data_IF_172918836439
#
_entry.id   IF_172918836439
#
_cell.length_a   1.000
_cell.length_b   1.000
_cell.length_c   1.000
_cell.angle_alpha   90.00
_cell.angle_beta   90.00
_cell.angle_gamma   90.00
#
_symmetry.space_group_name_H-M   'P 1'
#
loop_
_entity.id
_entity.type
_entity.pdbx_description
1 polymer ?
#
# COMPACT_ATOMS: atom_id res chain seq x y z
N UNK A 1 15.00 15.82 -13.76
CA UNK A 1 14.57 15.77 -12.40
C UNK A 1 13.25 15.57 -12.36
N UNK A 2 12.81 13.96 -12.47
CA UNK A 2 11.26 13.61 -12.31
C UNK A 2 11.71 13.64 -11.10
N UNK A 3 10.60 14.32 -10.61
CA UNK A 3 10.43 14.51 -9.08
C UNK A 3 9.88 12.73 -8.34
N UNK A 4 10.94 12.65 -7.43
CA UNK A 4 10.73 10.96 -6.84
C UNK A 4 10.61 10.73 -5.78
N UNK A 5 10.21 12.34 -5.22
CA UNK A 5 8.98 12.37 -4.21
C UNK A 5 7.75 12.48 -3.88
N UNK A 6 6.76 11.93 -3.79
CA UNK A 6 5.08 11.80 -3.64
C UNK A 6 4.45 10.72 -2.59
N UNK A 7 5.11 10.63 -2.02
CA UNK A 7 4.47 10.38 -0.57
C UNK A 7 3.05 11.02 -0.31
N UNK A 8 1.83 10.59 -0.82
CA UNK A 8 0.65 11.40 -0.78
C UNK A 8 -0.11 10.06 0.64
N UNK A 9 -0.62 11.04 1.16
CA UNK A 9 -1.91 10.70 2.24
C UNK A 9 -2.77 10.18 1.05
N UNK A 10 -3.19 8.72 1.44
CA UNK A 10 -4.69 8.31 0.94
C UNK A 10 -5.93 8.55 2.24
N UNK A 11 -6.63 9.06 1.24
CA UNK A 11 -7.83 10.18 1.75
C UNK A 11 -9.16 9.37 2.02
N UNK A 12 -9.28 7.84 2.17
CA UNK A 12 -10.04 7.11 2.40
C UNK A 12 -9.88 6.39 3.17
N UNK A 13 -11.05 6.16 4.56
CA UNK A 13 -10.83 5.61 5.39
C UNK A 13 -10.77 3.79 4.98
N UNK A 14 -9.93 3.08 5.82
CA UNK A 14 -9.66 1.72 5.84
C UNK A 14 -10.21 0.76 6.58
N UNK A 15 -10.77 -0.02 6.62
CA UNK A 15 -11.72 -0.77 7.88
C UNK A 15 -10.96 -0.71 8.93
N UNK A 16 -11.78 -0.73 9.76
CA UNK A 16 -11.44 -0.99 11.38
C UNK A 16 -10.78 -2.17 11.06
N UNK A 17 -9.29 -2.11 11.91
CA UNK A 17 -8.27 -3.53 11.84
C UNK A 17 -8.13 -4.05 10.64
N UNK A 18 -8.03 -3.54 9.80
CA UNK A 18 -7.85 -3.69 8.33
C UNK A 18 -6.39 -4.34 8.14
N UNK A 19 -5.26 -4.31 8.92
CA UNK A 19 -4.29 -5.44 8.51
C UNK A 19 -4.29 -6.51 9.34
N UNK A 20 -5.34 -6.70 10.06
CA UNK A 20 -6.07 -7.99 10.37
C UNK A 20 -6.80 -8.64 9.53
N UNK A 21 -7.76 -8.07 9.43
CA UNK A 21 -8.72 -8.50 7.70
C UNK A 21 -7.52 -9.25 6.70
N UNK A 22 -6.81 -8.41 5.97
CA UNK A 22 -5.49 -8.93 5.45
C UNK A 22 -4.86 -10.24 6.12
N UNK A 23 -4.40 -10.40 7.25
CA UNK A 23 -4.26 -11.30 8.25
C UNK A 23 -2.84 -11.22 7.99
N UNK A 24 -2.53 -9.81 8.17
CA UNK A 24 -1.22 -9.39 8.80
C UNK A 24 -1.13 -9.24 10.44
N UNK A 25 -0.01 -10.27 10.67
CA UNK A 25 0.09 -10.34 12.21
C UNK A 25 1.43 -9.52 12.65
N UNK A 26 1.64 -9.04 12.17
CA UNK A 26 3.71 -8.70 12.29
C UNK A 26 3.70 -7.28 13.37
N UNK A 27 5.05 -7.13 14.12
CA UNK A 27 4.85 -6.65 15.34
C UNK A 27 4.91 -5.17 14.22
N UNK A 28 5.24 -4.86 13.30
CA UNK A 28 5.86 -3.83 12.81
C UNK A 28 4.84 -2.76 12.30
N UNK A 29 5.02 -1.26 12.99
CA UNK A 29 3.88 -0.16 12.84
C UNK A 29 3.17 0.01 11.67
N UNK A 30 4.94 -0.05 10.13
CA UNK A 30 4.70 0.63 8.83
C UNK A 30 4.15 -0.53 7.84
N UNK A 31 3.15 -1.01 7.52
CA UNK A 31 3.09 -2.54 6.31
C UNK A 31 3.15 -1.72 5.16
N UNK A 32 3.90 -2.21 4.22
CA UNK A 32 3.05 -1.90 3.00
C UNK A 32 2.55 -3.11 2.18
N UNK A 33 1.53 -2.56 1.30
CA UNK A 33 0.85 -3.95 0.43
C UNK A 33 0.74 -3.30 -1.21
N UNK A 34 0.55 -3.60 -2.11
CA UNK A 34 0.88 -3.83 -3.41
C UNK A 34 -0.41 -5.22 -4.10
N UNK A 35 -0.71 -4.91 -5.60
CA UNK A 35 -1.14 -6.21 -6.18
C UNK A 35 -0.20 -6.99 -6.82
N UNK A 36 0.09 -8.03 -6.71
CA UNK A 36 1.12 -8.94 -7.81
C UNK A 36 0.58 -9.32 -8.88
N UNK A 37 0.94 -9.11 -10.07
CA UNK A 37 0.48 -9.47 -11.23
C UNK A 37 0.63 -10.85 -11.33
N UNK A 38 1.69 -11.46 -10.80
CA UNK A 38 2.56 -12.99 -11.17
C UNK A 38 1.73 -13.85 -9.68
N UNK A 39 0.67 -14.09 -10.22
CA UNK A 39 -0.40 -14.98 -8.97
C UNK A 39 -1.38 -14.68 -8.91
N UNK A 40 -1.85 -13.07 -9.48
CA UNK A 40 -2.95 -12.46 -8.92
C UNK A 40 -3.20 -12.08 -7.75
N UNK A 41 -2.50 -12.08 -6.67
CA UNK A 41 -2.63 -12.06 -5.19
C UNK A 41 -2.08 -10.68 -5.23
N UNK A 42 -2.68 -10.67 -3.51
CA UNK A 42 -1.84 -9.75 -2.50
C UNK A 42 -0.79 -9.96 -2.06
N UNK A 43 0.05 -9.22 -2.56
CA UNK A 43 1.43 -9.08 -1.46
C UNK A 43 1.26 -8.20 -0.41
N UNK A 44 1.86 -8.63 0.64
CA UNK A 44 2.16 -7.71 1.81
C UNK A 44 3.20 -7.84 2.20
N UNK A 45 4.11 -7.09 3.01
CA UNK A 45 5.10 -7.10 3.36
C UNK A 45 5.49 -5.84 4.53
N UNK A 46 6.54 -6.34 5.31
CA UNK A 46 7.26 -5.41 6.29
C UNK A 46 8.82 -5.20 6.82
N UNK A 47 9.33 -4.83 7.38
CA UNK A 47 10.50 -4.69 7.54
C UNK A 47 11.85 -5.65 6.89
N UNK A 48 11.44 -6.84 7.32
CA UNK A 48 11.66 -8.12 7.40
C UNK A 48 11.76 -9.11 5.85
N UNK A 49 10.12 -8.94 5.48
CA UNK A 49 9.40 -9.97 5.42
C UNK A 49 8.70 -9.73 4.08
N UNK A 50 8.14 -10.47 3.26
CA UNK A 50 7.44 -10.47 2.35
C UNK A 50 6.31 -11.62 2.15
N UNK A 51 5.09 -11.37 1.85
CA UNK A 51 4.18 -12.37 1.93
C UNK A 51 3.38 -12.17 0.49
N UNK A 52 2.91 -13.17 -0.33
CA UNK A 52 2.33 -12.83 -1.62
C UNK A 52 1.30 -14.13 -1.56
N UNK A 53 -0.44 -14.27 -1.88
CA UNK A 53 -1.17 -15.02 -1.70
C UNK A 53 -1.43 -15.36 -0.63
N UNK A 54 -0.96 -15.41 0.52
CA UNK A 54 -1.32 -16.15 1.74
C UNK A 54 -2.40 -15.36 2.56
N UNK A 55 -2.68 -13.63 2.00
CA UNK A 55 -3.88 -13.41 2.59
C UNK A 55 -5.32 -13.07 2.18
N UNK A 56 -6.24 -12.90 3.00
CA UNK A 56 -7.40 -12.23 2.53
C UNK A 56 -7.92 -10.92 1.47
N UNK A 57 -7.42 -11.42 0.48
CA UNK A 57 -7.64 -10.43 -0.88
C UNK A 57 -9.14 -10.06 -0.59
N UNK A 58 -9.86 -10.58 -0.66
CA UNK A 58 -11.34 -9.90 -0.48
C UNK A 58 -11.58 -8.24 0.05
N UNK A 59 -10.85 -7.50 1.40
CA UNK A 59 -10.90 -6.79 1.49
C UNK A 59 -9.82 -5.61 1.01
N UNK A 60 -9.21 -5.60 0.27
CA UNK A 60 -8.14 -5.54 -1.10
C UNK A 60 -9.11 -4.98 -1.82
N UNK A 61 -9.47 -6.11 -2.62
CA UNK A 61 -10.31 -6.50 -3.59
C UNK A 61 -11.86 -5.29 -3.61
N UNK A 62 -12.20 -5.24 -2.34
CA UNK A 62 -13.46 -4.42 -2.05
C UNK A 62 -13.27 -2.43 -1.80
N UNK A 63 -11.75 -2.70 -2.04
CA UNK A 63 -10.96 -1.01 -1.76
C UNK A 63 -10.99 -1.11 -3.09
N UNK A 64 -10.13 -1.59 -4.25
CA UNK A 64 -9.51 -1.59 -4.92
C UNK A 64 -10.77 -1.24 -5.93
N UNK A 65 -11.82 -1.77 -5.88
CA UNK A 65 -13.19 -1.62 -6.83
C UNK A 65 -14.61 -0.69 -6.36
N UNK A 66 -13.67 0.19 -5.19
CA UNK A 66 -14.50 1.55 -4.91
C UNK A 66 -14.70 2.57 -5.79
N UNK A 67 -15.43 3.06 -6.54
CA UNK A 67 -15.20 3.88 -7.84
C UNK A 67 -14.67 5.06 -7.39
N UNK A 68 -14.39 5.48 -5.73
CA UNK A 68 -14.21 6.65 -5.54
C UNK A 68 -12.77 6.47 -5.28
N UNK A 69 -12.14 5.51 -4.35
CA UNK A 69 -11.22 4.90 -4.74
C UNK A 69 -10.11 4.93 -5.77
N UNK A 70 -10.90 4.51 -7.12
CA UNK A 70 -10.46 4.35 -8.20
C UNK A 70 -9.95 5.33 -9.32
N UNK A 71 -11.20 6.13 -9.17
CA UNK A 71 -11.25 7.54 -9.53
C UNK A 71 -9.94 8.38 -8.94
N UNK A 72 -9.82 8.41 -7.25
CA UNK A 72 -8.82 9.08 -7.07
C UNK A 72 -7.31 8.24 -7.40
N UNK A 73 -7.22 7.07 -7.33
CA UNK A 73 -6.04 6.52 -8.16
C UNK A 73 -5.97 7.23 -9.51
N UNK A 74 -6.73 6.90 -10.34
CA UNK A 74 -6.47 7.45 -11.90
C UNK A 74 -6.31 9.08 -11.97
N UNK A 75 -6.68 9.51 -11.16
CA UNK A 75 -6.31 10.77 -11.13
C UNK A 75 -5.23 11.46 -10.64
N UNK A 76 -4.42 10.96 -9.76
CA UNK A 76 -3.30 10.97 -9.09
C UNK A 76 -2.38 9.86 -10.10
N UNK A 77 -2.41 9.50 -11.15
CA UNK A 77 -1.54 8.40 -12.04
C UNK A 77 -0.81 7.56 -11.01
N UNK A 78 -1.62 6.94 -10.00
CA UNK A 78 -1.64 5.45 -9.08
C UNK A 78 -1.35 4.62 -9.22
N UNK A 79 -0.76 3.88 -9.71
CA UNK A 79 -1.05 1.95 -9.69
C UNK A 79 -0.40 0.98 -8.89
N UNK A 80 -1.24 0.50 -8.01
CA UNK A 80 -1.50 -0.29 -7.01
C UNK A 80 -1.10 -1.70 -7.49
N UNK A 81 -1.22 -1.79 -9.02
CA UNK A 81 -1.00 -3.67 -9.22
C UNK A 81 -2.58 -3.74 -9.59
N UNK A 82 -2.54 -4.48 -10.88
CA UNK A 82 -3.83 -5.22 -11.13
C UNK A 82 -3.16 -6.99 -11.66
N UNK A 83 -3.91 -7.89 -12.12
CA UNK A 83 -3.74 -8.80 -13.15
C UNK A 83 -3.09 -8.47 -14.21
N UNK A 84 -3.04 -7.33 -14.84
CA UNK A 84 -2.81 -7.08 -16.01
C UNK A 84 -0.92 -6.01 -16.08
N UNK A 85 -1.14 -5.77 -14.87
CA UNK A 85 -0.19 -4.50 -14.78
C UNK A 85 1.01 -4.58 -13.87
N UNK A 86 2.14 -4.49 -13.76
CA UNK A 86 2.90 -4.23 -12.40
C UNK A 86 2.74 -2.99 -11.51
N UNK A 87 2.43 -2.69 -10.46
CA UNK A 87 2.73 -1.62 -9.86
C UNK A 87 3.48 -1.23 -9.57
N UNK A 88 3.43 0.11 -9.62
CA UNK A 88 4.31 1.48 -9.77
C UNK A 88 4.41 1.93 -8.30
N UNK A 89 3.05 1.81 -7.49
CA UNK A 89 3.38 2.40 -6.55
C UNK A 89 2.60 1.13 -5.07
N UNK A 90 2.85 1.37 -3.96
CA UNK A 90 2.31 0.64 -3.03
C UNK A 90 1.78 1.87 -2.19
N UNK A 91 0.47 0.97 -1.20
CA UNK A 91 0.15 1.28 -0.22
C UNK A 91 1.28 1.39 1.18
N UNK A 92 0.79 1.87 1.55
CA UNK A 92 1.60 2.18 2.97
C UNK A 92 0.47 2.42 4.49
N UNK A 93 0.65 1.23 5.06
CA UNK A 93 -0.89 1.65 5.74
C UNK A 93 0.29 1.69 7.76
N UNK A 94 0.04 2.45 8.69
CA UNK A 94 0.20 2.60 9.84
C UNK A 94 -0.80 2.41 10.84
N UNK A 95 -0.48 1.20 11.09
CA UNK A 95 -1.19 0.00 11.94
C UNK A 95 -2.04 1.25 13.15
N UNK A 96 -0.94 1.71 13.95
CA UNK A 96 -1.67 2.26 15.35
C UNK A 96 -2.04 3.65 14.99
N UNK A 97 -2.35 4.01 14.07
CA UNK A 97 -2.77 5.54 13.46
C UNK A 97 -4.12 5.45 12.58
N UNK A 98 -4.17 3.92 12.28
CA UNK A 98 -5.24 3.57 11.24
C UNK A 98 -5.19 4.88 9.61
N UNK A 99 -3.94 5.26 9.73
CA UNK A 99 -3.77 5.89 8.41
C UNK A 99 -3.18 4.80 7.49
N UNK A 100 -3.25 5.69 6.08
CA UNK A 100 -2.88 5.38 5.03
C UNK A 100 -1.86 6.18 3.72
N UNK A 101 -1.36 5.91 3.35
CA UNK A 101 -0.29 6.37 2.71
C UNK A 101 0.04 5.91 1.07
N UNK A 102 0.35 6.43 0.45
CA UNK A 102 0.44 5.92 -1.07
C UNK A 102 1.92 6.72 -1.90
N UNK A 103 2.89 5.61 -2.18
CA UNK A 103 4.24 6.08 -2.81
C UNK A 103 5.18 5.46 -3.80
N UNK A 104 5.25 6.03 -4.57
CA UNK A 104 6.15 5.01 -5.64
C UNK A 104 7.10 3.66 -5.14
N UNK A 105 7.36 2.39 -5.70
CA UNK A 105 7.52 1.46 -5.11
C UNK A 105 8.95 1.55 -4.35
N UNK A 106 10.12 2.41 -4.87
CA UNK A 106 11.21 2.58 -3.82
C UNK A 106 10.98 3.35 -2.98
N UNK A 107 10.61 4.55 -2.81
CA UNK A 107 10.35 5.16 -1.91
C UNK A 107 9.45 4.30 -0.54
N UNK A 108 8.27 3.61 -1.01
CA UNK A 108 7.37 2.78 -0.49
C UNK A 108 8.51 1.72 0.66
N UNK A 109 9.12 1.37 -0.47
CA UNK A 109 10.03 0.15 0.04
C UNK A 109 11.04 0.75 1.21
N UNK A 110 11.41 1.65 1.36
CA UNK A 110 12.34 2.36 2.28
C UNK A 110 11.90 2.60 3.29
N UNK A 111 10.73 3.47 2.93
CA UNK A 111 10.02 3.76 4.43
C UNK A 111 9.56 2.47 5.14
N UNK A 112 8.81 1.76 5.07
CA UNK A 112 8.29 0.45 5.01
C UNK A 112 9.61 -0.52 5.82
N UNK A 113 10.77 -0.72 5.55
CA UNK A 113 12.37 -1.26 5.90
C UNK A 113 12.99 -0.05 6.68
N UNK A 114 12.44 1.18 6.80
CA UNK A 114 12.85 1.55 7.89
C UNK A 114 12.42 1.73 9.17
N UNK A 115 11.06 1.84 8.85
CA UNK A 115 9.69 2.27 9.86
C UNK A 115 9.58 3.41 10.34
N UNK A 116 9.80 4.06 9.30
CA UNK A 116 10.37 5.86 10.00
C UNK A 116 9.33 6.52 8.38
N UNK A 117 8.32 7.68 8.79
CA UNK A 117 8.07 8.83 7.71
C UNK A 117 8.42 9.93 8.12
N UNK A 118 9.37 10.55 7.11
CA UNK A 118 9.96 11.91 7.26
C UNK A 118 8.94 13.06 6.78
N UNK A 119 9.05 13.98 7.59
CA UNK A 119 8.47 15.23 6.45
C UNK A 119 8.88 15.11 5.32
N UNK A 120 9.94 15.14 4.70
CA UNK A 120 10.60 15.19 3.55
C UNK A 120 10.20 14.04 2.56
N UNK A 121 9.54 13.13 3.11
CA UNK A 121 8.91 12.13 2.19
C UNK A 121 8.02 12.89 1.75
N UNK A 122 6.64 14.27 1.89
CA UNK A 122 5.90 14.75 1.29
C UNK A 122 6.18 15.59 0.33
N UNK A 123 7.16 16.03 0.21
CA UNK A 123 8.04 17.09 -0.60
C UNK A 123 9.22 16.80 -1.85
#
# INVERSE_FOLDING_TARGET
MEDESSLMRFPFDLPERFLDEVHYTGPDQLVGLYWQSAGDELAVYDHQSEWVGMHNHNVWLKLSRDPRIWSWLDDHYVNLGSSDGTESHHMIVWKERNESYVAKVRQARRIVREQRLSPEDFF
#
